data_IF_679237176285
#
_entry.id   IF_679237176285
#
_cell.length_a   1.000
_cell.length_b   1.000
_cell.length_c   1.000
_cell.angle_alpha   90.00
_cell.angle_beta   90.00
_cell.angle_gamma   90.00
#
_symmetry.space_group_name_H-M   'P 1'
#
loop_
_entity.id
_entity.type
_entity.pdbx_description
1 polymer ?
#
# COMPACT_ATOMS: atom_id res chain seq x y z
N UNK A 1 -19.31 21.87 7.75
CA UNK A 1 -18.62 20.48 7.89
C UNK A 1 -17.93 20.30 6.72
N UNK A 2 -16.15 20.27 5.99
CA UNK A 2 -15.61 20.07 5.40
C UNK A 2 -15.12 18.83 5.40
N UNK A 3 -15.07 18.28 4.11
CA UNK A 3 -14.71 16.83 3.63
C UNK A 3 -13.27 16.57 4.22
N UNK A 4 -13.19 15.43 4.81
CA UNK A 4 -11.56 15.45 5.74
C UNK A 4 -11.08 14.16 4.86
N UNK A 5 -11.16 13.96 3.68
CA UNK A 5 -10.52 12.62 3.28
C UNK A 5 -10.29 13.09 1.65
N UNK A 6 -10.41 14.56 1.20
CA UNK A 6 -10.32 14.36 -0.41
C UNK A 6 -8.97 15.26 -0.73
N UNK A 7 -7.62 15.06 -0.99
CA UNK A 7 -6.60 15.84 -1.34
C UNK A 7 -6.86 15.47 -3.04
N UNK A 8 -6.81 17.22 -3.23
CA UNK A 8 -6.88 17.79 -4.80
C UNK A 8 -5.66 18.33 -5.34
N UNK A 9 -5.06 17.61 -6.25
CA UNK A 9 -3.84 18.15 -6.65
C UNK A 9 -4.22 19.10 -7.83
N UNK A 10 -3.52 19.85 -7.97
CA UNK A 10 -3.32 21.07 -8.74
C UNK A 10 -3.48 20.86 -10.59
N UNK A 11 -3.97 21.14 -11.59
CA UNK A 11 -3.68 21.74 -12.96
C UNK A 11 -4.64 19.91 -13.61
N UNK A 12 -5.37 19.85 -14.63
CA UNK A 12 -5.73 18.87 -15.10
C UNK A 12 -4.84 18.17 -16.11
N UNK A 13 -4.19 17.43 -15.83
CA UNK A 13 -3.26 16.45 -16.89
C UNK A 13 -4.22 15.66 -17.64
N UNK A 14 -3.82 14.99 -19.19
CA UNK A 14 -4.64 14.80 -19.87
C UNK A 14 -5.27 13.99 -19.61
N UNK A 15 -5.01 12.81 -18.63
CA UNK A 15 -5.21 11.80 -18.35
C UNK A 15 -5.85 11.72 -16.81
N UNK A 16 -6.06 12.93 -15.90
CA UNK A 16 -6.67 12.75 -14.82
C UNK A 16 -6.19 11.88 -13.76
N UNK A 17 -6.93 12.27 -12.28
CA UNK A 17 -6.17 11.39 -11.16
C UNK A 17 -7.22 10.19 -11.30
N UNK A 18 -5.80 9.37 -10.93
CA UNK A 18 -5.88 8.04 -10.96
C UNK A 18 -6.25 7.59 -9.52
N UNK A 19 -7.39 6.80 -8.98
CA UNK A 19 -7.58 6.52 -7.43
C UNK A 19 -7.44 5.21 -7.06
N UNK A 20 -5.97 5.23 -6.34
CA UNK A 20 -5.76 3.98 -5.42
C UNK A 20 -6.45 3.82 -4.71
N UNK A 21 -7.14 2.31 -4.66
CA UNK A 21 -7.70 1.86 -3.45
C UNK A 21 -6.77 1.08 -3.10
N UNK A 22 -6.73 1.27 -1.99
CA UNK A 22 -5.96 0.06 -0.67
C UNK A 22 -6.85 -0.65 0.00
N UNK A 23 -6.81 -1.87 0.24
CA UNK A 23 -7.79 -2.48 1.10
C UNK A 23 -6.71 -2.91 2.34
N UNK A 24 -6.89 -2.99 3.84
CA UNK A 24 -6.05 -3.78 4.64
C UNK A 24 -6.87 -4.78 5.44
N UNK A 25 -6.91 -5.74 4.93
CA UNK A 25 -7.42 -7.07 5.54
C UNK A 25 -6.98 -7.25 6.97
N UNK A 26 -5.93 -8.18 6.60
CA UNK A 26 -5.25 -8.15 8.19
C UNK A 26 -3.47 -8.42 7.81
N UNK A 27 -3.28 -8.71 9.41
CA UNK A 27 -1.77 -8.80 9.49
C UNK A 27 -1.63 -9.97 10.42
N UNK A 28 -0.50 -11.11 10.22
CA UNK A 28 -0.10 -12.27 10.85
C UNK A 28 1.43 -12.09 11.14
N UNK A 29 1.72 -13.26 12.39
CA UNK A 29 2.78 -13.18 13.32
C UNK A 29 3.81 -11.68 12.93
N UNK A 30 2.95 -10.58 13.56
CA UNK A 30 3.25 -9.70 14.33
C UNK A 30 4.13 -10.06 15.17
N UNK A 31 4.67 -9.43 16.15
CA UNK A 31 5.12 -9.65 17.46
C UNK A 31 4.16 -8.45 18.34
N UNK A 32 3.40 -7.78 17.70
CA UNK A 32 2.63 -6.80 18.46
C UNK A 32 1.05 -7.92 18.30
N UNK A 33 0.44 -7.87 19.77
CA UNK A 33 -1.30 -8.32 19.68
C UNK A 33 -1.92 -7.40 19.59
N UNK A 34 -1.98 -6.12 19.03
CA UNK A 34 -3.08 -5.03 18.60
C UNK A 34 -2.02 -3.96 17.82
N UNK A 35 -2.42 -3.80 16.36
CA UNK A 35 -1.45 -2.50 15.82
C UNK A 35 -2.37 -1.54 14.99
N UNK A 36 -2.05 -0.57 14.61
CA UNK A 36 -2.45 0.63 13.70
C UNK A 36 -1.97 0.62 12.74
N UNK A 37 -2.36 0.10 11.33
CA UNK A 37 -1.84 0.15 9.77
C UNK A 37 -1.61 1.47 9.19
N UNK A 38 -0.93 2.29 9.28
CA UNK A 38 -0.90 3.53 8.64
C UNK A 38 -0.23 3.55 7.11
N UNK A 39 -0.92 4.12 6.35
CA UNK A 39 -0.75 4.26 5.19
C UNK A 39 0.00 5.62 4.84
N UNK A 40 0.60 5.38 4.05
CA UNK A 40 1.80 6.59 3.74
C UNK A 40 2.51 6.56 2.00
N UNK A 41 1.37 7.55 1.34
CA UNK A 41 1.87 7.64 -0.17
C UNK A 41 2.51 9.17 -0.34
N UNK A 42 3.28 9.17 -0.70
CA UNK A 42 4.18 10.19 -1.03
C UNK A 42 4.81 10.67 0.66
N UNK A 43 4.98 12.53 0.79
CA UNK A 43 5.12 12.88 2.19
C UNK A 43 3.64 13.90 2.38
N UNK A 44 3.04 13.32 1.22
CA UNK A 44 1.47 14.19 1.59
C UNK A 44 -0.17 13.84 2.21
N UNK A 45 0.28 12.36 2.21
CA UNK A 45 -1.31 11.62 2.26
C UNK A 45 -0.55 10.30 3.36
N UNK A 46 -0.91 10.82 4.77
CA UNK A 46 -1.04 9.99 5.68
C UNK A 46 -2.42 9.45 6.19
N UNK A 47 -3.07 8.39 6.45
CA UNK A 47 -4.32 7.30 6.90
C UNK A 47 -3.64 6.33 7.72
N UNK A 48 -4.59 6.05 8.69
CA UNK A 48 -4.12 5.37 9.67
C UNK A 48 -5.73 4.02 9.78
N UNK A 49 -5.74 3.56 10.10
CA UNK A 49 -7.17 2.18 10.58
C UNK A 49 -7.57 2.64 11.86
N UNK A 50 -8.79 2.81 11.94
CA UNK A 50 -9.55 3.23 13.03
C UNK A 50 -9.53 2.88 14.27
N UNK A 51 -8.94 1.38 14.21
CA UNK A 51 -9.13 0.37 15.57
C UNK A 51 -7.50 -0.11 15.65
N UNK A 52 -6.79 -0.24 16.60
CA UNK A 52 -5.85 -0.89 16.71
C UNK A 52 -6.41 -2.20 17.06
N UNK A 53 -5.74 -3.07 15.94
CA UNK A 53 -5.95 -4.30 15.52
C UNK A 53 -5.24 -5.61 14.91
N UNK A 54 -5.22 -6.90 14.72
CA UNK A 54 -4.56 -7.37 13.50
C UNK A 54 -5.95 -7.59 12.03
N UNK A 55 -6.93 -7.70 12.45
CA UNK A 55 -8.09 -7.82 11.41
C UNK A 55 -9.02 -6.48 11.18
N UNK A 56 -8.73 -5.35 9.80
CA UNK A 56 -9.27 -4.35 10.04
C UNK A 56 -10.31 -4.08 8.94
N UNK A 57 -10.18 -5.27 7.72
CA UNK A 57 -11.16 -4.81 6.54
C UNK A 57 -11.29 -3.70 5.97
N UNK A 58 -10.04 -3.18 6.25
CA UNK A 58 -10.53 -1.36 6.06
C UNK A 58 -10.18 -0.86 4.49
N UNK A 59 -10.35 -0.16 3.74
CA UNK A 59 -10.71 0.58 2.42
C UNK A 59 -10.31 2.30 2.09
N UNK A 60 -9.27 2.02 1.72
CA UNK A 60 -8.89 3.56 1.76
C UNK A 60 -8.82 3.91 0.25
N UNK A 61 -9.07 5.31 0.15
CA UNK A 61 -9.01 5.60 -1.92
C UNK A 61 -8.00 7.16 -1.55
N UNK A 62 -7.08 7.05 -2.70
CA UNK A 62 -5.96 8.01 -2.61
C UNK A 62 -5.69 8.25 -3.95
N UNK A 63 -6.18 9.62 -4.29
CA UNK A 63 -6.05 10.32 -5.44
C UNK A 63 -4.31 10.45 -5.76
N UNK A 64 -4.05 9.35 -6.88
CA UNK A 64 -2.72 9.55 -7.07
C UNK A 64 -2.33 10.05 -8.53
N UNK A 65 -1.31 11.07 -9.09
CA UNK A 65 -1.42 11.97 -10.30
C UNK A 65 -0.28 11.40 -10.77
N UNK A 66 0.93 10.78 -10.20
CA UNK A 66 1.86 9.56 -11.23
C UNK A 66 2.32 8.30 -10.42
N UNK A 67 1.67 7.65 -10.53
CA UNK A 67 1.73 5.87 -10.35
C UNK A 67 3.15 5.19 -10.52
N UNK A 68 3.56 5.91 -11.53
CA UNK A 68 5.00 5.37 -12.55
C UNK A 68 6.04 5.63 -11.23
N UNK A 69 6.14 6.71 -10.40
CA UNK A 69 7.08 6.79 -9.67
C UNK A 69 6.57 7.05 -8.12
N UNK A 70 5.17 6.80 -7.98
CA UNK A 70 4.71 6.77 -6.40
C UNK A 70 4.63 5.54 -5.54
N UNK A 71 4.88 5.40 -4.87
CA UNK A 71 5.55 4.26 -3.56
C UNK A 71 4.40 4.40 -2.57
N UNK A 72 3.76 3.35 -2.05
CA UNK A 72 2.92 2.96 -1.05
C UNK A 72 3.57 2.30 -0.10
N UNK A 73 3.69 2.84 1.08
CA UNK A 73 4.40 2.10 2.31
C UNK A 73 3.16 2.51 3.48
N UNK A 74 3.22 0.72 4.17
CA UNK A 74 2.53 0.57 5.20
C UNK A 74 3.24 0.44 6.25
N UNK A 75 3.24 1.08 7.13
CA UNK A 75 3.94 0.80 8.60
C UNK A 75 2.81 0.26 9.79
N UNK A 76 3.33 -1.07 10.24
CA UNK A 76 2.61 -1.53 11.54
C UNK A 76 3.07 -0.20 13.02
N UNK A 77 2.19 0.10 13.76
CA UNK A 77 2.72 0.60 15.24
C UNK A 77 1.81 -0.05 15.88
N UNK A 78 2.41 -0.83 17.34
CA UNK A 78 2.22 -1.30 18.14
C UNK A 78 1.21 -0.08 19.35
N UNK A 79 0.09 -0.62 19.58
CA UNK A 79 -0.60 0.36 20.46
C UNK A 79 -0.56 0.02 21.46
N UNK A 80 -0.04 -1.03 22.17
CA UNK A 80 0.40 -1.05 23.70
C UNK A 80 1.98 -0.51 23.80
N UNK A 81 2.82 0.06 22.84
CA UNK A 81 3.99 0.43 22.80
C UNK A 81 3.91 1.94 22.97
N UNK A 82 4.48 2.60 24.49
CA UNK A 82 4.24 3.74 24.94
C UNK A 82 5.28 4.67 24.15
N UNK A 83 6.39 3.76 23.34
CA UNK A 83 7.73 4.86 22.40
C UNK A 83 7.41 3.94 21.00
N UNK A 84 7.20 4.95 20.01
CA UNK A 84 6.79 4.00 18.74
C UNK A 84 7.66 2.54 18.71
N UNK A 85 6.42 1.76 18.68
CA UNK A 85 6.61 0.37 18.61
C UNK A 85 6.36 -0.47 16.99
N UNK A 86 7.42 0.52 16.35
CA UNK A 86 7.51 -0.11 14.99
C UNK A 86 7.41 -2.04 14.77
N UNK A 87 6.26 -2.21 14.60
CA UNK A 87 5.72 -3.66 14.29
C UNK A 87 6.20 -3.88 13.15
N UNK A 88 6.60 -3.37 11.93
CA UNK A 88 7.03 -3.32 10.88
C UNK A 88 6.20 -2.64 9.87
N UNK A 89 7.28 -2.57 8.42
CA UNK A 89 7.18 -1.71 7.49
C UNK A 89 6.91 -2.69 6.04
N UNK A 90 5.98 -2.24 5.52
CA UNK A 90 6.34 -3.15 3.92
C UNK A 90 5.94 -1.64 2.81
N UNK A 91 6.60 -1.57 1.62
CA UNK A 91 6.90 -0.61 0.73
C UNK A 91 6.60 -1.33 -0.89
N UNK A 92 5.81 -0.99 -1.82
CA UNK A 92 4.78 -1.11 -2.50
C UNK A 92 5.01 -0.28 -3.81
N UNK A 93 6.34 -0.49 -4.58
CA UNK A 93 5.72 0.46 -6.13
C UNK A 93 4.37 0.37 -6.61
N UNK A 94 3.85 1.35 -6.75
CA UNK A 94 2.31 1.69 -8.05
C UNK A 94 2.77 0.84 -9.07
N UNK A 95 4.11 1.27 -9.66
CA UNK A 95 3.92 1.14 -11.13
C UNK A 95 3.68 -0.55 -11.63
N UNK A 96 4.29 -1.44 -10.51
CA UNK A 96 3.31 -3.14 -10.90
C UNK A 96 1.75 -3.15 -11.41
N UNK A 97 1.33 -1.90 -10.78
CA UNK A 97 -0.55 -1.56 -11.04
C UNK A 97 -0.71 -1.21 -12.32
N UNK A 98 0.15 -0.45 -12.53
CA UNK A 98 -0.14 0.03 -14.55
C UNK A 98 -0.76 -0.95 -15.30
N UNK A 99 -0.42 -1.92 -15.07
CA UNK A 99 -1.12 -3.33 -16.18
C UNK A 99 -2.42 -3.23 -15.79
N UNK A 100 -3.22 -2.53 -15.20
CA UNK A 100 -4.34 -2.78 -14.70
C UNK A 100 -5.17 -3.40 -13.59
N UNK A 101 -3.82 -4.85 -13.44
CA UNK A 101 -4.62 -5.58 -12.69
C UNK A 101 -4.76 -5.06 -11.03
N UNK A 102 -5.73 -5.73 -10.86
CA UNK A 102 -6.23 -5.45 -8.98
C UNK A 102 -5.09 -6.85 -8.31
N UNK A 103 -4.62 -6.32 -7.26
CA UNK A 103 -3.43 -7.46 -6.16
C UNK A 103 -4.40 -7.44 -4.77
N UNK A 104 -4.22 -8.68 -4.82
CA UNK A 104 -4.64 -9.18 -3.41
C UNK A 104 -3.78 -10.17 -3.28
N UNK A 105 -2.66 -9.92 -2.09
CA UNK A 105 -1.25 -10.43 -2.20
C UNK A 105 -0.79 -10.23 -0.66
N UNK A 106 -0.32 -10.84 0.46
CA UNK A 106 0.54 -11.48 1.11
C UNK A 106 1.32 -10.13 1.04
N UNK A 107 1.96 -9.27 2.41
CA UNK A 107 3.19 -8.72 1.46
C UNK A 107 4.29 -8.66 2.90
N UNK A 108 5.15 -8.89 2.99
CA UNK A 108 6.42 -9.21 4.00
C UNK A 108 6.63 -7.87 4.62
N UNK A 109 6.46 -7.81 5.88
CA UNK A 109 6.36 -6.77 7.29
C UNK A 109 8.09 -6.96 7.13
N UNK A 110 8.97 -6.19 7.48
CA UNK A 110 10.24 -6.14 7.64
C UNK A 110 10.87 -5.11 8.92
N UNK A 111 11.07 -5.23 9.99
CA UNK A 111 11.61 -4.77 11.18
C UNK A 111 13.16 -4.75 11.04
N UNK A 112 13.75 -3.73 11.22
CA UNK A 112 15.41 -3.65 11.19
C UNK A 112 16.02 -4.65 10.21
N UNK A 113 15.52 -4.71 8.93
CA UNK A 113 15.92 -5.34 7.78
C UNK A 113 15.73 -7.17 8.50
N UNK A 114 15.14 -7.67 9.20
CA UNK A 114 14.38 -8.70 9.34
C UNK A 114 12.89 -8.25 8.91
N UNK A 115 12.42 -10.22 8.06
CA UNK A 115 11.42 -10.58 8.15
C UNK A 115 10.45 -10.45 8.81
N UNK A 116 9.53 -9.59 9.87
CA UNK A 116 8.59 -10.11 10.87
C UNK A 116 7.34 -10.00 10.43
N UNK A 117 6.84 -10.66 10.21
CA UNK A 117 5.15 -10.89 9.66
C UNK A 117 4.89 -10.36 8.41
N UNK A 118 3.66 -10.45 8.13
CA UNK A 118 3.08 -10.35 6.84
C UNK A 118 1.80 -9.26 6.82
N UNK A 119 1.15 -8.86 5.93
CA UNK A 119 0.11 -8.19 5.96
C UNK A 119 -0.91 -8.02 4.95
N UNK A 120 -1.91 -8.94 4.45
CA UNK A 120 -2.51 -8.84 3.22
C UNK A 120 -3.49 -7.41 2.73
N UNK A 121 -3.37 -7.21 1.70
CA UNK A 121 -3.15 -5.90 0.89
C UNK A 121 -4.32 -6.40 0.01
N UNK A 122 -4.98 -5.46 -0.44
CA UNK A 122 -5.73 -5.63 -1.79
C UNK A 122 -5.49 -4.19 -2.01
N UNK A 123 -4.73 -4.23 -3.49
CA UNK A 123 -4.71 -3.04 -4.10
C UNK A 123 -5.56 -2.66 -5.65
N UNK A 124 -6.06 -1.81 -5.51
CA UNK A 124 -6.16 -1.69 -7.44
C UNK A 124 -6.22 -0.34 -7.88
N UNK A 125 -5.64 0.27 -8.90
CA UNK A 125 -5.80 1.61 -9.31
C UNK A 125 -6.65 1.25 -10.45
N UNK A 126 -7.35 2.46 -10.32
CA UNK A 126 -9.08 3.19 -11.03
C UNK A 126 -8.37 4.07 -11.80
N UNK A 127 -8.97 4.14 -13.04
CA UNK A 127 -8.88 5.89 -14.30
C UNK A 127 -8.68 4.97 -15.79
N UNK A 128 -7.93 6.27 -16.33
CA UNK A 128 -7.10 6.37 -17.65
C UNK A 128 -6.50 5.40 -17.38
N UNK A 129 -6.05 4.44 -17.02
CA UNK A 129 -4.53 3.63 -17.31
C UNK A 129 -3.77 3.42 -18.60
N UNK A 130 -5.44 3.19 -19.57
CA UNK A 130 -4.37 3.15 -20.77
C UNK A 130 -3.61 4.59 -21.74
N UNK A 131 -5.03 5.52 -21.17
CA UNK A 131 -4.26 6.77 -21.67
C UNK A 131 -2.87 7.08 -20.98
N UNK A 132 -2.63 6.92 -19.85
CA UNK A 132 -1.57 7.48 -19.34
C UNK A 132 -0.13 6.35 -19.33
N UNK A 133 -0.41 5.42 -19.51
CA UNK A 133 0.46 4.26 -20.00
C UNK A 133 1.01 4.41 -21.50
N UNK A 134 0.16 5.22 -22.30
CA UNK A 134 0.59 5.66 -23.79
C UNK A 134 1.13 7.21 -23.58
N UNK A 135 0.43 8.05 -22.89
CA UNK A 135 0.95 9.42 -22.98
C UNK A 135 2.62 9.16 -21.94
N UNK A 136 2.93 8.25 -21.38
CA UNK A 136 4.20 8.28 -20.58
C UNK A 136 4.88 7.34 -21.32
N UNK A 137 4.49 6.99 -21.99
CA UNK A 137 5.30 5.12 -22.99
C UNK A 137 5.97 4.21 -22.04
N UNK A 138 4.87 3.85 -21.16
CA UNK A 138 4.91 3.22 -19.83
C UNK A 138 5.09 1.67 -20.49
N UNK A 139 6.48 0.90 -20.53
CA UNK A 139 6.28 -0.20 -21.44
C UNK A 139 5.78 -1.63 -19.99
N UNK A 140 4.59 -1.53 -20.34
CA UNK A 140 3.76 -2.08 -18.97
C UNK A 140 4.10 -3.67 -19.13
N UNK A 141 4.99 -4.01 -20.41
CA UNK A 141 5.43 -5.59 -20.66
C UNK A 141 6.44 -5.77 -19.65
N UNK A 142 6.99 -4.96 -19.14
CA UNK A 142 8.43 -5.02 -18.40
C UNK A 142 7.97 -4.04 -16.82
N UNK A 143 6.49 -4.32 -16.68
CA UNK A 143 6.22 -3.82 -15.42
C UNK A 143 6.18 -5.61 -14.66
N UNK A 144 7.27 -5.50 -13.73
CA UNK A 144 7.14 -6.60 -12.54
C UNK A 144 5.55 -6.87 -12.27
N UNK A 145 4.61 -7.80 -12.43
CA UNK A 145 3.49 -7.96 -11.23
C UNK A 145 4.36 -7.57 -9.69
N UNK A 146 3.08 -7.54 -9.17
CA UNK A 146 3.32 -7.35 -7.85
C UNK A 146 4.03 -8.46 -7.31
N UNK A 147 4.60 -9.31 -6.95
CA UNK A 147 4.77 -10.42 -7.11
C UNK A 147 4.33 -10.79 -5.76
N UNK A 148 3.26 -11.85 -5.56
CA UNK A 148 2.59 -12.06 -4.28
C UNK A 148 4.14 -13.16 -3.61
N UNK A 149 5.12 -13.00 -2.56
CA UNK A 149 5.73 -13.51 -1.94
C UNK A 149 5.05 -14.59 -1.00
N UNK A 150 4.12 -15.53 -1.97
CA UNK A 150 3.68 -16.96 -1.15
C UNK A 150 5.14 -17.81 -1.04
N UNK A 151 5.43 -18.05 0.02
CA UNK A 151 6.01 -19.06 0.38
C UNK A 151 7.28 -19.07 0.11
N UNK A 152 8.17 -18.63 0.57
CA UNK A 152 10.01 -19.58 0.62
C UNK A 152 9.47 -20.05 2.09
N UNK A 153 9.52 -21.34 2.32
CA UNK A 153 9.43 -22.44 3.18
C UNK A 153 11.04 -22.17 3.06
N UNK A 154 11.67 -22.51 4.26
CA UNK A 154 13.51 -23.26 4.86
C UNK A 154 13.11 -22.56 6.73
N UNK A 155 12.85 -23.76 7.37
CA UNK A 155 13.20 -25.49 7.14
C UNK A 155 15.00 -24.98 7.54
N UNK A 156 15.15 -24.71 8.94
CA UNK A 156 16.52 -24.93 9.57
C UNK A 156 16.51 -25.24 10.74
N UNK A 157 16.91 -26.78 11.12
CA UNK A 157 17.52 -27.38 11.65
C UNK A 157 17.51 -26.97 13.11
#
# INVERSE_FOLDING_TARGET
MLARNIALFDAPKPYGLMCLTVTIHEARQTHASAVYAQIKVRDDVQLQTTSANNDWNETFHIYVAEPRDETLSIQLTDASAWFSGDAGACTIPLAGLLSGASVDAWFPLTVRGSQQGEVRLGLQLRGDIATYVKVHGVDVTKAQPLASPAGTTAAAA
#
